data_IF_790445027747
#
_entry.id   IF_790445027747
#
_cell.length_a   1.000
_cell.length_b   1.000
_cell.length_c   1.000
_cell.angle_alpha   90.00
_cell.angle_beta   90.00
_cell.angle_gamma   90.00
#
_symmetry.space_group_name_H-M   'P 1'
#
loop_
_entity.id
_entity.type
_entity.pdbx_description
1 polymer ?
#
# COMPACT_ATOMS: atom_id res chain seq x y z
N UNK A 1 -10.07 15.16 -14.96
CA UNK A 1 -8.22 15.35 -14.89
C UNK A 1 -7.44 14.95 -13.74
N UNK A 2 -6.18 13.91 -13.95
CA UNK A 2 -5.34 13.78 -13.10
C UNK A 2 -4.74 15.25 -12.46
N UNK A 3 -3.50 14.95 -11.72
CA UNK A 3 -3.28 16.16 -11.00
C UNK A 3 -1.96 16.37 -12.30
N UNK A 4 -1.55 15.20 -12.54
CA UNK A 4 -0.10 15.29 -13.45
C UNK A 4 -0.66 16.11 -14.82
N UNK A 5 -1.50 15.93 -15.46
CA UNK A 5 -1.86 16.55 -16.42
C UNK A 5 -2.38 18.11 -16.46
N UNK A 6 -2.88 18.66 -15.18
CA UNK A 6 -3.03 19.95 -14.61
C UNK A 6 -1.94 20.97 -15.00
N UNK A 7 -1.84 22.07 -15.76
CA UNK A 7 -0.46 23.13 -15.19
C UNK A 7 -0.49 23.40 -14.10
N UNK A 8 0.84 23.59 -13.54
CA UNK A 8 1.09 23.90 -12.85
C UNK A 8 0.67 25.42 -11.98
N UNK A 9 0.30 26.54 -12.99
CA UNK A 9 -0.09 27.47 -12.45
C UNK A 9 -1.67 27.62 -12.18
N UNK A 10 -2.22 26.53 -13.02
CA UNK A 10 -3.87 26.53 -12.64
C UNK A 10 -3.81 25.75 -11.46
N UNK A 11 -3.19 24.28 -10.69
CA UNK A 11 -2.99 24.09 -9.36
C UNK A 11 -3.03 25.59 -8.51
N UNK A 12 -1.81 26.33 -8.60
CA UNK A 12 -1.44 27.47 -7.75
C UNK A 12 -2.58 28.28 -7.35
N UNK A 13 -3.12 28.83 -8.79
CA UNK A 13 -4.40 29.53 -8.31
C UNK A 13 -5.49 28.39 -7.87
N UNK A 14 -5.71 27.98 -8.15
CA UNK A 14 -7.03 26.78 -7.47
C UNK A 14 -6.76 26.54 -6.07
N UNK A 15 -5.48 26.27 -5.64
CA UNK A 15 -4.95 26.29 -4.73
C UNK A 15 -4.75 27.44 -3.28
N UNK A 16 -4.27 28.41 -3.69
CA UNK A 16 -4.09 29.84 -3.35
C UNK A 16 -5.88 30.39 -2.75
N UNK A 17 -7.17 30.19 -3.94
CA UNK A 17 -8.52 30.43 -3.52
C UNK A 17 -8.79 29.56 -3.03
N UNK A 18 -8.50 28.01 -2.81
CA UNK A 18 -9.12 27.27 -1.78
C UNK A 18 -7.94 27.67 -0.51
N UNK A 19 -7.13 28.05 -0.12
CA UNK A 19 -6.73 28.83 0.86
C UNK A 19 -7.00 30.06 1.17
N UNK A 20 -7.03 30.71 0.64
CA UNK A 20 -7.24 32.11 0.86
C UNK A 20 -8.86 32.96 1.60
N UNK A 21 -9.67 32.28 0.59
CA UNK A 21 -11.19 31.96 1.27
C UNK A 21 -12.25 31.26 1.82
N UNK A 22 -10.82 30.55 2.39
CA UNK A 22 -11.54 28.95 2.43
C UNK A 22 -11.02 28.28 3.48
N UNK A 23 -9.59 28.72 4.14
CA UNK A 23 -8.92 27.94 4.57
C UNK A 23 -9.09 26.19 4.24
N UNK A 24 -8.81 25.96 3.33
CA UNK A 24 -8.29 24.47 2.73
C UNK A 24 -7.35 24.41 1.55
N UNK A 25 -5.88 24.18 2.15
CA UNK A 25 -4.53 24.14 1.88
C UNK A 25 -4.47 22.69 0.91
N UNK A 26 -5.48 22.80 -0.45
CA UNK A 26 -5.28 21.92 -1.37
C UNK A 26 -4.12 21.67 -1.96
N UNK A 27 -3.98 19.88 -2.12
CA UNK A 27 -2.36 19.35 -2.03
C UNK A 27 -2.17 19.51 -3.52
N UNK A 28 -1.22 19.29 -4.23
CA UNK A 28 -0.95 19.75 -5.67
C UNK A 28 -0.94 18.30 -6.02
N UNK A 29 -1.40 17.40 -5.24
CA UNK A 29 -1.80 15.85 -5.95
C UNK A 29 -3.44 15.58 -6.19
N UNK A 30 -4.18 16.80 -5.32
CA UNK A 30 -5.80 16.67 -6.28
C UNK A 30 -5.91 16.51 -7.95
N UNK A 31 -6.63 15.72 -7.63
CA UNK A 31 -7.38 15.95 -9.49
C UNK A 31 -8.30 16.93 -9.11
N UNK A 32 -8.85 17.33 -10.86
CA UNK A 32 -9.75 18.23 -10.54
C UNK A 32 -11.10 18.12 -10.06
N UNK A 33 -11.65 16.82 -9.86
CA UNK A 33 -12.98 16.77 -8.60
C UNK A 33 -12.95 17.17 -7.82
N UNK A 34 -11.62 17.23 -7.08
CA UNK A 34 -11.78 17.54 -5.74
C UNK A 34 -11.85 19.34 -5.41
N UNK A 35 -11.60 20.38 -6.55
CA UNK A 35 -11.86 21.66 -6.80
C UNK A 35 -13.36 21.59 -6.32
N UNK A 36 -14.06 20.69 -7.50
CA UNK A 36 -15.26 20.81 -8.18
C UNK A 36 -16.33 20.66 -6.99
N UNK A 37 -15.62 19.60 -6.38
CA UNK A 37 -16.32 18.93 -4.91
C UNK A 37 -16.58 20.19 -4.12
N UNK A 38 -15.45 21.06 -3.48
CA UNK A 38 -15.18 21.83 -2.35
C UNK A 38 -16.75 22.89 -2.99
N UNK A 39 -16.86 23.32 -4.45
CA UNK A 39 -16.66 24.81 -5.02
C UNK A 39 -18.64 24.12 -5.08
N UNK A 40 -18.68 23.30 -5.47
CA UNK A 40 -20.89 22.33 -5.49
C UNK A 40 -20.44 22.47 -4.06
N UNK A 41 -19.99 21.90 -3.00
CA UNK A 41 -20.32 21.94 -1.42
C UNK A 41 -21.01 23.57 -1.26
N UNK A 42 -19.92 24.19 -1.30
CA UNK A 42 -19.98 26.10 -1.25
C UNK A 42 -21.32 26.56 -1.51
N UNK A 43 -21.36 26.52 -2.77
CA UNK A 43 -22.75 26.77 -3.68
C UNK A 43 -23.99 25.97 -3.49
N UNK A 44 -24.05 25.07 -2.31
CA UNK A 44 -25.00 24.16 -2.01
C UNK A 44 -26.02 25.45 -1.02
N UNK A 45 -26.88 25.84 -1.14
CA UNK A 45 -27.87 26.14 -0.09
C UNK A 45 -28.62 25.26 0.80
N UNK A 46 -28.36 26.04 2.26
CA UNK A 46 -28.89 25.62 3.45
C UNK A 46 -29.39 24.40 3.89
N UNK A 47 -30.44 24.33 2.43
CA UNK A 47 -31.70 23.18 2.91
C UNK A 47 -31.50 22.71 1.33
N UNK A 48 -30.06 23.08 0.83
CA UNK A 48 -30.11 22.16 -0.92
C UNK A 48 -29.83 20.83 -0.88
N UNK A 49 -29.68 19.75 -1.70
CA UNK A 49 -29.42 18.58 -1.91
C UNK A 49 -28.29 18.55 -2.79
N UNK A 50 -27.35 17.58 -2.78
CA UNK A 50 -26.07 17.51 -3.52
C UNK A 50 -25.75 15.69 -3.84
N UNK A 51 -25.92 15.17 -5.19
CA UNK A 51 -24.99 13.91 -5.90
C UNK A 51 -24.53 14.36 -6.42
N UNK A 52 -23.00 13.50 -6.16
CA UNK A 52 -22.43 13.77 -6.69
C UNK A 52 -21.12 12.60 -6.72
N UNK A 53 -20.77 12.07 -8.41
CA UNK A 53 -20.27 11.00 -9.10
C UNK A 53 -18.54 11.25 -9.02
N UNK A 54 -17.69 10.79 -8.19
CA UNK A 54 -16.69 10.86 -8.07
C UNK A 54 -16.32 9.64 -8.18
N UNK A 55 -14.41 9.65 -8.56
CA UNK A 55 -13.69 8.90 -8.10
C UNK A 55 -13.37 8.12 -7.01
N UNK A 56 -13.76 7.11 -6.42
CA UNK A 56 -13.43 6.64 -4.93
C UNK A 56 -12.02 7.17 -4.22
N UNK A 57 -11.29 7.41 -5.19
CA UNK A 57 -9.86 8.36 -4.35
C UNK A 57 -10.41 9.29 -3.67
N UNK A 58 -11.59 10.17 -3.92
CA UNK A 58 -12.02 11.44 -3.04
C UNK A 58 -11.86 10.64 -1.57
N UNK A 59 -12.50 9.59 -1.03
CA UNK A 59 -12.95 9.37 0.36
C UNK A 59 -11.20 8.55 0.37
N UNK A 60 -10.07 7.71 -0.39
CA UNK A 60 -9.54 6.83 0.12
C UNK A 60 -8.19 7.30 -0.30
N UNK A 61 -7.83 8.74 -0.92
CA UNK A 61 -6.70 9.12 -1.02
C UNK A 61 -5.76 9.71 0.00
N UNK A 62 -4.61 9.80 0.51
CA UNK A 62 -4.20 10.73 1.68
C UNK A 62 -4.29 12.29 1.29
N UNK A 63 -4.32 12.47 0.29
CA UNK A 63 -4.18 14.35 -0.13
C UNK A 63 -6.26 14.54 0.16
N UNK A 64 -6.50 13.33 0.22
CA UNK A 64 -8.05 14.11 0.01
C UNK A 64 -8.71 14.27 1.65
N UNK A 65 -7.70 14.18 2.90
CA UNK A 65 -7.85 14.50 4.49
C UNK A 65 -8.59 15.98 4.14
N UNK A 66 -8.33 16.98 3.81
CA UNK A 66 -8.96 18.21 3.68
C UNK A 66 -10.20 18.16 3.44
N UNK A 67 -10.22 17.17 1.51
CA UNK A 67 -11.90 17.24 1.43
C UNK A 67 -12.92 16.59 2.92
N UNK A 68 -12.31 15.70 3.13
CA UNK A 68 -13.12 15.04 3.50
C UNK A 68 -13.47 15.37 5.02
N UNK A 69 -12.37 16.39 5.74
CA UNK A 69 -12.54 17.41 6.64
C UNK A 69 -13.93 18.43 6.48
N UNK A 70 -13.87 18.93 5.10
CA UNK A 70 -14.64 20.38 4.53
C UNK A 70 -15.73 19.69 4.46
N UNK A 71 -16.11 18.09 4.11
CA UNK A 71 -17.50 17.50 4.64
C UNK A 71 -18.07 17.10 5.51
N UNK A 72 -17.25 16.76 6.34
CA UNK A 72 -17.59 16.49 7.68
C UNK A 72 -17.93 17.63 8.54
N UNK A 73 -17.70 19.17 8.13
CA UNK A 73 -17.16 20.58 9.37
C UNK A 73 -18.43 21.18 8.50
N UNK A 74 -18.72 21.13 7.02
CA UNK A 74 -19.45 22.13 6.32
C UNK A 74 -20.86 21.79 5.57
N UNK A 75 -20.58 20.28 5.57
CA UNK A 75 -22.26 19.42 4.87
C UNK A 75 -22.95 18.43 5.99
N UNK A 76 -23.60 18.06 5.38
CA UNK A 76 -24.64 16.91 5.85
C UNK A 76 -24.37 15.34 4.87
N UNK A 77 -23.72 14.95 5.58
CA UNK A 77 -23.18 13.64 4.56
C UNK A 77 -23.97 12.55 5.12
N UNK A 78 -25.06 11.97 3.82
CA UNK A 78 -26.32 11.09 4.41
C UNK A 78 -26.22 9.79 3.94
N UNK A 79 -25.11 9.68 2.19
CA UNK A 79 -24.80 8.38 2.22
C UNK A 79 -23.06 8.57 1.50
N UNK A 80 -22.38 7.21 1.18
CA UNK A 80 -21.68 6.81 0.32
C UNK A 80 -22.10 5.40 -0.88
N UNK A 81 -22.26 5.80 -1.69
CA UNK A 81 -22.66 4.16 -2.42
C UNK A 81 -20.85 4.27 -3.22
N UNK A 82 -20.43 2.78 -2.84
CA UNK A 82 -19.47 2.31 -3.39
C UNK A 82 -19.60 1.22 -4.40
N UNK A 83 -18.63 0.90 -4.93
CA UNK A 83 -19.29 -0.15 -6.12
C UNK A 83 -17.87 -1.18 -5.99
N UNK A 84 -17.94 -2.94 -5.66
CA UNK A 84 -17.51 -3.45 -5.57
C UNK A 84 -16.06 -3.43 -6.74
N UNK A 85 -14.94 -4.07 -7.20
CA UNK A 85 -13.81 -3.96 -7.98
C UNK A 85 -14.12 -4.48 -9.23
N UNK A 86 -14.95 -5.19 -9.04
CA UNK A 86 -16.01 -6.62 -10.17
C UNK A 86 -16.81 -5.56 -10.94
N UNK A 87 -17.09 -4.86 -10.71
CA UNK A 87 -18.16 -3.99 -11.45
C UNK A 87 -17.66 -2.51 -12.44
N UNK A 88 -17.12 -2.75 -13.23
CA UNK A 88 -17.22 -1.75 -14.15
C UNK A 88 -18.32 -0.85 -13.94
N UNK A 89 -18.62 0.25 -13.68
CA UNK A 89 -19.32 0.91 -13.71
C UNK A 89 -19.41 1.96 -15.15
N UNK A 90 -18.23 2.17 -15.76
CA UNK A 90 -17.95 3.22 -16.33
C UNK A 90 -16.82 2.50 -17.56
N UNK A 91 -17.83 1.93 -19.34
CA UNK A 91 -17.01 0.95 -20.01
C UNK A 91 -15.62 1.71 -20.18
N UNK A 92 -14.61 1.27 -20.19
CA UNK A 92 -13.20 1.67 -20.72
C UNK A 92 -12.49 2.77 -20.19
N UNK A 93 -13.10 2.59 -18.89
CA UNK A 93 -12.35 3.44 -17.83
C UNK A 93 -12.42 2.77 -16.33
N UNK A 94 -11.19 2.47 -15.89
CA UNK A 94 -10.23 1.73 -15.15
C UNK A 94 -9.84 2.63 -14.08
N UNK A 95 -11.15 3.12 -13.50
CA UNK A 95 -11.09 4.00 -12.06
C UNK A 95 -12.81 3.30 -10.94
N UNK A 96 -12.51 3.14 -9.93
CA UNK A 96 -13.33 3.30 -8.67
C UNK A 96 -14.29 4.48 -8.60
N UNK A 97 -15.49 4.15 -8.99
CA UNK A 97 -16.26 5.53 -9.00
C UNK A 97 -17.21 5.32 -7.44
N UNK A 98 -17.57 6.43 -6.82
CA UNK A 98 -18.27 6.56 -5.53
C UNK A 98 -19.26 7.71 -6.16
N UNK A 99 -20.99 7.25 -5.44
CA UNK A 99 -21.56 8.12 -5.35
C UNK A 99 -21.42 9.03 -4.09
N UNK A 100 -21.69 9.83 -3.78
CA UNK A 100 -21.86 10.68 -2.53
C UNK A 100 -23.24 11.84 -2.53
N UNK A 101 -23.92 11.53 -1.17
CA UNK A 101 -25.23 11.90 -1.07
C UNK A 101 -24.89 12.88 -0.13
N UNK A 102 -25.60 14.34 0.16
CA UNK A 102 -25.15 15.39 0.78
C UNK A 102 -26.52 16.63 0.98
N UNK A 103 -26.63 16.66 2.12
CA UNK A 103 -27.11 17.91 2.42
C UNK A 103 -26.67 19.06 2.57
N UNK A 104 -27.16 20.19 2.45
CA UNK A 104 -26.44 21.51 3.00
C UNK A 104 -26.29 22.05 4.24
N UNK A 105 -25.75 22.76 4.81
CA UNK A 105 -25.50 22.80 6.52
C UNK A 105 -26.75 23.24 7.46
N UNK A 106 -28.04 23.56 6.79
CA UNK A 106 -29.46 23.97 7.28
C UNK A 106 -29.82 22.66 7.24
N UNK A 107 -30.25 21.76 7.13
CA UNK A 107 -30.20 20.11 7.16
C UNK A 107 -29.97 19.75 8.47
N UNK A 108 -30.85 18.70 9.22
CA UNK A 108 -30.60 18.26 10.27
C UNK A 108 -29.35 17.73 10.47
N UNK A 109 -28.52 17.46 11.61
CA UNK A 109 -27.06 17.40 11.46
C UNK A 109 -27.83 15.18 12.09
N UNK A 110 -26.77 14.43 11.28
CA UNK A 110 -27.07 13.00 11.59
C UNK A 110 -25.87 12.73 12.18
N UNK A 111 -26.02 11.79 12.97
CA UNK A 111 -24.56 11.03 13.62
C UNK A 111 -24.08 10.09 12.73
N UNK A 112 -25.00 9.48 11.83
CA UNK A 112 -24.88 8.64 10.94
C UNK A 112 -24.84 8.86 9.21
N UNK A 113 -24.26 7.86 8.76
CA UNK A 113 -23.69 7.82 6.99
C UNK A 113 -24.34 6.48 6.59
N UNK A 114 -25.17 6.40 6.18
CA UNK A 114 -25.34 4.81 4.92
C UNK A 114 -24.57 4.94 4.43
N UNK A 115 -23.53 3.43 4.18
CA UNK A 115 -22.77 3.10 3.31
C UNK A 115 -23.21 1.62 2.46
N UNK A 116 -23.25 2.03 1.44
CA UNK A 116 -23.72 0.99 0.56
C UNK A 116 -22.47 0.56 -0.70
N UNK A 117 -22.33 -0.37 -0.50
CA UNK A 117 -21.31 -1.41 -1.65
C UNK A 117 -22.14 -2.18 -2.49
N UNK A 118 -22.00 -1.81 -3.82
CA UNK A 118 -22.56 -2.68 -4.83
C UNK A 118 -22.05 -3.52 -5.37
N UNK A 119 -22.39 -4.40 -5.29
CA UNK A 119 -21.87 -5.35 -6.41
C UNK A 119 -22.86 -5.97 -7.74
N UNK A 120 -23.68 -5.28 -8.13
CA UNK A 120 -24.80 -5.55 -8.83
C UNK A 120 -25.57 -4.42 -9.08
N UNK A 121 -25.79 -3.39 -10.12
CA UNK A 121 -26.57 -2.36 -9.93
C UNK A 121 -28.15 -2.87 -9.62
N UNK A 122 -28.95 -2.44 -8.83
CA UNK A 122 -29.94 -2.87 -8.32
C UNK A 122 -31.38 -2.23 -9.30
N UNK A 123 -31.15 -0.67 -10.06
CA UNK A 123 -31.77 0.23 -9.89
C UNK A 123 -31.45 1.41 -8.77
N UNK A 124 -32.52 2.42 -9.09
CA UNK A 124 -32.34 3.47 -8.30
C UNK A 124 -33.24 3.32 -7.18
N UNK A 125 -34.55 3.03 -7.28
CA UNK A 125 -35.24 2.58 -6.26
C UNK A 125 -35.05 1.76 -5.02
N UNK A 126 -34.03 0.31 -5.34
CA UNK A 126 -33.68 -0.70 -4.21
C UNK A 126 -32.68 0.66 -3.86
N UNK A 127 -31.87 0.95 -4.25
CA UNK A 127 -30.69 1.71 -3.35
C UNK A 127 -31.13 2.59 -2.87
N UNK A 128 -32.20 3.53 -3.11
CA UNK A 128 -32.99 4.56 -2.26
C UNK A 128 -33.76 4.05 -1.37
N UNK A 129 -34.30 3.23 -1.60
CA UNK A 129 -34.66 1.92 -0.05
C UNK A 129 -33.69 1.61 1.03
N UNK A 130 -32.74 1.25 0.69
CA UNK A 130 -31.94 0.72 1.29
C UNK A 130 -31.18 2.13 2.25
N UNK A 131 -31.41 3.24 1.95
CA UNK A 131 -30.55 4.43 2.26
C UNK A 131 -31.94 4.88 2.89
N UNK A 132 -32.81 4.53 2.52
CA UNK A 132 -33.92 5.75 3.44
C UNK A 132 -33.90 4.80 4.70
N UNK A 133 -33.95 3.23 4.96
CA UNK A 133 -33.86 2.03 5.67
C UNK A 133 -32.94 2.02 6.91
N UNK A 134 -31.74 2.55 6.04
CA UNK A 134 -30.44 2.41 7.14
C UNK A 134 -30.22 1.52 7.68
N UNK A 135 -29.04 0.96 8.48
CA UNK A 135 -28.92 0.21 9.58
C UNK A 135 -28.14 -1.10 8.89
N UNK A 136 -27.56 -2.11 9.51
CA UNK A 136 -26.72 -2.73 8.60
C UNK A 136 -27.94 -3.87 7.48
N UNK A 137 -27.42 -4.91 6.53
CA UNK A 137 -28.00 -5.62 5.56
C UNK A 137 -27.23 -6.22 4.44
N UNK A 138 -27.76 -6.85 3.99
CA UNK A 138 -27.00 -7.86 2.74
C UNK A 138 -27.73 -8.11 1.77
N UNK A 139 -28.29 -7.31 0.34
CA UNK A 139 -29.52 -7.64 -0.37
C UNK A 139 -29.19 -8.43 -1.34
N UNK A 140 -28.04 -9.00 -1.29
CA UNK A 140 -27.68 -9.96 -2.52
C UNK A 140 -26.72 -9.16 -3.80
N UNK A 141 -27.59 -7.94 -3.84
CA UNK A 141 -26.99 -6.90 -5.23
C UNK A 141 -26.19 -5.90 -4.01
N UNK A 142 -25.86 -6.04 -2.64
CA UNK A 142 -25.02 -5.08 -2.33
C UNK A 142 -25.21 -4.94 -0.87
N UNK A 143 -24.14 -4.85 -0.22
CA UNK A 143 -23.92 -5.03 1.40
C UNK A 143 -24.36 -2.77 2.45
N UNK A 144 -24.86 -3.35 2.88
CA UNK A 144 -25.53 -2.10 3.64
C UNK A 144 -24.78 -1.79 5.19
N UNK A 145 -24.02 -1.08 5.41
CA UNK A 145 -24.01 -0.50 6.93
C UNK A 145 -23.77 0.78 7.08
N UNK A 146 -24.78 0.64 8.44
CA UNK A 146 -25.09 2.14 9.26
C UNK A 146 -23.30 2.52 10.04
N UNK A 147 -22.62 3.41 9.67
CA UNK A 147 -21.60 3.95 9.96
C UNK A 147 -21.62 5.47 10.96
N UNK A 148 -21.32 5.40 12.11
CA UNK A 148 -21.21 7.24 12.61
C UNK A 148 -20.55 8.00 12.32
N UNK A 149 -20.53 8.92 12.45
CA UNK A 149 -19.93 10.02 11.43
C UNK A 149 -18.72 10.17 12.32
N UNK A 150 -18.57 9.60 13.54
CA UNK A 150 -17.10 10.17 14.38
C UNK A 150 -16.33 8.86 14.14
N UNK A 151 -16.39 7.67 13.14
CA UNK A 151 -15.68 6.92 12.73
C UNK A 151 -15.21 7.34 11.46
N UNK A 152 -15.66 8.28 10.78
CA UNK A 152 -15.26 8.73 9.45
C UNK A 152 -14.25 10.02 9.85
N UNK A 153 -12.74 9.48 10.27
CA UNK A 153 -12.10 10.44 10.21
C UNK A 153 -11.03 10.64 8.97
N UNK A 154 -10.95 12.18 8.79
CA UNK A 154 -10.42 12.62 7.20
C UNK A 154 -9.06 11.90 7.23
N UNK A 155 -8.07 11.19 7.90
CA UNK A 155 -7.12 10.38 7.77
C UNK A 155 -7.78 8.54 7.00
N UNK A 156 -8.67 8.70 7.62
CA UNK A 156 -9.25 6.90 7.07
C UNK A 156 -10.05 7.19 5.88
N UNK A 157 -10.24 5.48 5.23
CA UNK A 157 -10.97 5.63 3.98
C UNK A 157 -12.23 5.45 4.63
N UNK A 158 -13.30 6.34 3.74
CA UNK A 158 -14.61 5.98 3.92
C UNK A 158 -15.23 5.56 3.22
N UNK A 159 -14.70 4.35 2.08
CA UNK A 159 -15.38 3.50 1.26
C UNK A 159 -15.28 2.18 2.13
N UNK A 160 -14.10 1.88 2.94
CA UNK A 160 -13.68 0.71 3.12
C UNK A 160 -13.87 0.00 4.82
N UNK A 161 -15.15 0.17 5.61
CA UNK A 161 -15.14 0.33 6.73
C UNK A 161 -15.59 -1.04 7.23
N UNK A 162 -14.79 -1.74 7.31
CA UNK A 162 -14.79 -3.11 8.82
C UNK A 162 -13.97 -3.36 9.59
N UNK A 163 -13.67 -2.22 10.26
CA UNK A 163 -13.38 -2.46 11.96
C UNK A 163 -14.25 -2.85 12.68
N UNK A 164 -13.84 -3.78 13.32
CA UNK A 164 -14.70 -5.09 14.40
C UNK A 164 -14.06 -3.25 15.71
N UNK A 165 -14.62 -3.26 16.27
CA UNK A 165 -14.91 -2.42 17.65
C UNK A 165 -14.38 -3.35 18.50
N UNK A 166 -13.99 -4.41 19.08
CA UNK A 166 -14.34 -5.60 19.06
C UNK A 166 -11.89 -6.13 19.05
N UNK A 167 -11.26 -4.89 19.11
CA UNK A 167 -9.87 -4.69 19.62
C UNK A 167 -9.95 -4.86 20.94
N UNK A 168 -9.22 -6.18 21.65
CA UNK A 168 -9.40 -6.47 22.47
C UNK A 168 -7.75 -5.87 23.38
N UNK A 169 -6.87 -5.13 22.15
CA UNK A 169 -6.08 -4.38 22.48
C UNK A 169 -4.40 -5.16 21.61
N UNK A 170 -4.99 -6.35 21.37
CA UNK A 170 -3.59 -7.30 20.91
C UNK A 170 -3.66 -6.96 19.03
N UNK A 171 -3.82 -6.10 18.45
CA UNK A 171 -3.68 -5.32 17.72
C UNK A 171 -3.20 -4.23 17.63
N UNK A 172 -2.18 -3.69 17.38
CA UNK A 172 -2.02 -2.82 16.96
C UNK A 172 -0.90 -2.19 14.72
N UNK A 173 -0.95 -1.22 15.02
CA UNK A 173 -0.33 -0.27 13.58
C UNK A 173 1.14 -1.00 13.55
N UNK A 174 1.08 -1.65 12.29
CA UNK A 174 2.49 -2.22 11.98
C UNK A 174 3.86 -1.51 12.13
N UNK A 175 3.53 0.19 12.07
CA UNK A 175 4.69 1.08 12.57
C UNK A 175 5.36 1.21 13.75
N UNK A 176 4.05 0.13 14.89
CA UNK A 176 4.74 0.22 16.41
C UNK A 176 5.61 -0.54 16.35
N UNK A 177 5.74 -1.87 15.35
CA UNK A 177 6.28 -3.21 15.57
C UNK A 177 7.77 -3.41 14.23
N UNK A 178 7.74 -2.47 13.54
CA UNK A 178 8.62 -2.06 12.11
C UNK A 178 8.41 -0.69 11.86
N UNK A 179 9.70 -0.65 11.59
CA UNK A 179 10.22 0.32 10.52
C UNK A 179 9.90 0.18 9.37
N UNK A 180 8.90 0.85 8.65
CA UNK A 180 9.03 0.48 7.11
C UNK A 180 9.31 1.45 5.74
N UNK A 181 10.16 1.29 4.92
CA UNK A 181 11.04 2.28 3.75
C UNK A 181 10.95 1.46 2.68
N UNK A 182 10.78 2.49 1.48
CA UNK A 182 10.86 1.60 0.25
C UNK A 182 12.46 0.91 -0.09
N UNK A 183 12.43 0.19 -0.68
CA UNK A 183 13.60 -0.21 -1.36
C UNK A 183 14.29 0.67 -2.15
N UNK A 184 15.71 -0.03 -2.72
CA UNK A 184 17.06 0.78 -3.45
C UNK A 184 16.11 1.41 -4.44
N UNK A 185 16.06 2.71 -4.84
CA UNK A 185 15.50 3.79 -6.03
C UNK A 185 17.00 3.76 -7.04
N UNK A 186 17.61 3.07 -7.79
CA UNK A 186 18.62 3.31 -8.64
C UNK A 186 18.63 4.48 -9.68
N UNK A 187 17.77 4.43 -9.92
CA UNK A 187 17.13 5.65 -11.66
C UNK A 187 17.92 4.95 -12.85
N UNK A 188 18.53 3.86 -12.89
CA UNK A 188 19.51 3.16 -13.98
C UNK A 188 19.30 1.69 -13.60
N UNK A 189 18.94 0.97 -13.53
CA UNK A 189 19.23 -0.07 -13.58
C UNK A 189 20.08 -1.34 -14.27
N UNK A 190 19.98 -0.64 -15.47
CA UNK A 190 20.79 -1.11 -16.60
C UNK A 190 22.37 -1.21 -16.09
N UNK A 191 22.91 0.15 -15.70
CA UNK A 191 24.03 0.35 -14.62
C UNK A 191 23.87 -0.13 -13.58
N UNK A 192 23.37 -0.06 -12.64
CA UNK A 192 23.62 -0.14 -11.40
C UNK A 192 23.47 -1.64 -11.00
N UNK A 193 22.46 -2.49 -12.09
CA UNK A 193 22.58 -4.17 -11.45
C UNK A 193 23.40 -4.96 -12.31
N UNK A 194 24.04 -5.51 -12.07
CA UNK A 194 25.11 -6.55 -12.76
C UNK A 194 24.65 -8.05 -12.42
N UNK A 195 24.63 -9.17 -13.77
CA UNK A 195 24.96 -10.36 -13.49
C UNK A 195 26.52 -10.58 -13.06
N UNK A 196 26.48 -11.90 -12.77
CA UNK A 196 28.38 -12.45 -12.67
C UNK A 196 28.88 -12.53 -14.02
N UNK A 197 28.44 -12.83 -15.01
CA UNK A 197 29.02 -11.97 -16.38
C UNK A 197 29.39 -10.72 -16.71
N UNK A 198 28.83 -9.74 -16.53
CA UNK A 198 28.52 -8.15 -16.37
C UNK A 198 29.97 -7.91 -15.30
N UNK A 199 30.11 -8.51 -14.07
CA UNK A 199 30.60 -8.13 -13.25
C UNK A 199 32.04 -8.97 -13.74
N UNK A 200 32.43 -10.04 -14.17
CA UNK A 200 33.63 -10.53 -14.87
C UNK A 200 34.20 -9.76 -15.76
N UNK A 201 33.36 -9.14 -17.22
CA UNK A 201 33.07 -8.68 -18.13
C UNK A 201 33.93 -6.99 -17.52
N UNK A 202 33.33 -6.73 -16.94
CA UNK A 202 33.82 -5.16 -16.68
C UNK A 202 35.15 -5.20 -15.67
N UNK A 203 35.51 -6.13 -14.73
CA UNK A 203 36.27 -6.49 -13.20
C UNK A 203 35.96 -5.53 -12.46
N UNK A 204 34.96 -5.75 -12.10
CA UNK A 204 34.62 -4.28 -10.90
C UNK A 204 35.13 -5.44 -9.95
N UNK A 205 35.33 -4.77 -8.85
CA UNK A 205 35.69 -5.55 -7.73
C UNK A 205 34.44 -5.73 -6.91
N UNK A 206 34.75 -7.10 -6.32
CA UNK A 206 33.57 -7.52 -5.49
C UNK A 206 33.30 -6.70 -4.56
N UNK A 207 34.15 -5.92 -3.51
CA UNK A 207 34.20 -4.54 -2.62
C UNK A 207 33.39 -3.54 -3.09
N UNK A 208 33.16 -3.63 -3.95
CA UNK A 208 31.66 -2.50 -4.91
C UNK A 208 30.73 -2.92 -4.94
N UNK A 209 30.71 -4.25 -4.52
CA UNK A 209 29.28 -4.99 -5.35
C UNK A 209 28.56 -5.62 -3.70
N UNK A 210 26.91 -4.83 -3.74
CA UNK A 210 26.40 -6.12 -2.85
C UNK A 210 25.13 -6.80 -3.55
N UNK A 211 25.13 -8.05 -2.43
CA UNK A 211 24.05 -9.09 -3.26
C UNK A 211 22.35 -7.71 -3.27
N UNK A 212 21.89 -8.14 -4.13
CA UNK A 212 20.59 -7.71 -4.32
C UNK A 212 19.22 -8.51 -5.04
N UNK A 213 17.95 -8.16 -4.79
CA UNK A 213 16.86 -8.83 -5.44
C UNK A 213 16.25 -7.66 -6.04
N UNK A 214 15.94 -8.30 -7.23
CA UNK A 214 15.52 -7.25 -8.62
C UNK A 214 14.37 -7.13 -8.79
N UNK A 215 13.46 -8.22 -9.13
CA UNK A 215 12.27 -8.30 -9.33
C UNK A 215 11.27 -9.40 -8.10
N UNK A 216 10.07 -9.08 -8.54
CA UNK A 216 9.36 -9.95 -7.14
C UNK A 216 8.98 -11.57 -7.97
N UNK A 217 9.09 -11.93 -9.13
CA UNK A 217 9.32 -13.48 -9.56
C UNK A 217 10.65 -13.72 -9.07
N UNK A 218 11.67 -12.98 -8.57
CA UNK A 218 13.16 -13.81 -8.46
C UNK A 218 12.86 -14.23 -7.00
N UNK A 219 11.62 -14.07 -6.51
CA UNK A 219 11.75 -14.30 -4.90
C UNK A 219 10.03 -15.02 -4.74
N UNK A 220 9.85 -16.25 -5.39
CA UNK A 220 8.36 -16.74 -5.47
C UNK A 220 7.31 -17.09 -4.55
N UNK A 221 8.47 -17.60 -3.60
CA UNK A 221 8.02 -17.99 -2.18
C UNK A 221 7.82 -16.96 -1.20
N UNK A 222 7.74 -17.64 0.19
CA UNK A 222 7.95 -16.72 1.43
C UNK A 222 8.85 -16.29 2.20
N UNK A 223 9.86 -17.19 1.27
CA UNK A 223 11.64 -17.30 1.73
C UNK A 223 12.04 -17.01 1.14
N UNK A 224 13.30 -15.96 1.03
CA UNK A 224 14.35 -16.17 0.13
C UNK A 224 15.70 -16.44 0.65
N UNK A 225 16.54 -17.57 -0.16
CA UNK A 225 17.43 -17.98 0.53
C UNK A 225 18.67 -18.11 -0.12
N UNK A 226 19.83 -17.87 0.82
CA UNK A 226 20.95 -17.98 0.24
C UNK A 226 21.12 -19.07 -1.66
N UNK A 227 20.36 -20.05 -1.51
CA UNK A 227 20.30 -21.34 -2.65
C UNK A 227 19.96 -20.77 -3.68
N UNK A 228 18.49 -19.72 -3.02
CA UNK A 228 17.69 -18.71 -4.04
C UNK A 228 18.71 -17.74 -4.69
N UNK A 229 19.21 -17.17 -4.44
CA UNK A 229 20.49 -15.86 -4.67
C UNK A 229 21.45 -16.66 -5.51
N UNK A 230 22.36 -17.60 -5.11
CA UNK A 230 22.99 -18.74 -6.24
C UNK A 230 22.15 -19.23 -7.39
N UNK A 231 21.14 -19.75 -7.51
CA UNK A 231 20.34 -20.10 -8.57
C UNK A 231 19.56 -19.01 -9.21
N UNK A 232 19.84 -17.45 -8.73
CA UNK A 232 19.70 -16.71 -9.78
C UNK A 232 21.04 -16.23 -10.82
N UNK A 233 22.50 -16.66 -9.99
CA UNK A 233 23.72 -16.44 -10.70
C UNK A 233 23.91 -17.69 -11.39
N UNK A 234 23.37 -19.00 -11.51
CA UNK A 234 23.42 -20.10 -12.30
C UNK A 234 22.54 -19.53 -13.80
N UNK A 235 21.11 -18.77 -13.23
CA UNK A 235 20.02 -18.58 -14.35
C UNK A 235 20.88 -16.95 -15.43
N UNK A 236 21.77 -16.66 -14.89
CA UNK A 236 22.30 -15.70 -15.55
C UNK A 236 22.04 -14.52 -15.50
N UNK A 237 21.02 -14.25 -13.60
CA UNK A 237 20.18 -12.81 -13.66
C UNK A 237 21.17 -12.09 -13.38
N UNK A 238 20.27 -10.71 -13.10
CA UNK A 238 21.21 -9.88 -12.19
C UNK A 238 21.04 -9.92 -11.26
N UNK A 239 22.27 -10.43 -10.18
CA UNK A 239 22.00 -10.12 -8.41
C UNK A 239 22.65 -9.10 -7.70
N UNK A 240 24.01 -8.46 -8.23
CA UNK A 240 24.73 -7.45 -7.57
C UNK A 240 23.96 -6.42 -7.98
N UNK A 241 24.21 -5.68 -7.02
CA UNK A 241 24.13 -3.73 -6.68
C UNK A 241 25.58 -3.05 -7.01
N UNK A 242 25.91 -2.54 -7.94
CA UNK A 242 26.87 -1.71 -7.56
C UNK A 242 26.65 -0.67 -6.98
N UNK A 243 27.14 -0.93 -5.78
CA UNK A 243 27.67 -0.06 -4.57
C UNK A 243 28.85 1.17 -4.02
N UNK A 244 29.01 2.25 -4.99
CA UNK A 244 29.57 3.24 -4.59
C UNK A 244 29.51 4.41 -3.61
N UNK A 245 30.46 4.59 -2.78
CA UNK A 245 30.21 5.92 -1.97
C UNK A 245 30.39 6.97 -2.23
N UNK A 246 31.96 6.48 -2.67
CA UNK A 246 33.19 7.68 -2.65
C UNK A 246 33.39 8.03 -3.79
N UNK A 247 34.40 8.94 -4.29
CA UNK A 247 34.80 9.26 -5.66
C UNK A 247 35.37 8.13 -6.01
N UNK A 248 35.68 7.38 -6.93
CA UNK A 248 36.42 6.41 -7.47
C UNK A 248 37.76 6.38 -8.37
N UNK A 249 38.63 5.95 -8.38
CA UNK A 249 40.10 6.49 -8.61
C UNK A 249 40.52 6.22 -9.85
N UNK A 250 41.28 7.69 -10.88
CA UNK A 250 41.04 7.30 -12.28
C UNK A 250 41.86 6.00 -12.57
N UNK A 251 41.85 4.91 -13.73
CA UNK A 251 42.52 3.93 -14.62
C UNK A 251 41.75 2.53 -13.49
N UNK A 252 40.75 2.65 -12.30
CA UNK A 252 40.22 1.39 -12.12
C UNK A 252 38.86 0.74 -12.60
N UNK A 253 39.04 -0.83 -13.03
CA UNK A 253 37.74 -1.23 -13.49
C UNK A 253 36.28 -0.33 -13.66
N UNK A 254 36.19 0.02 -12.37
CA UNK A 254 35.02 0.68 -11.85
C UNK A 254 35.00 2.37 -12.60
N UNK A 255 36.07 3.14 -12.56
CA UNK A 255 35.95 4.40 -13.93
C UNK A 255 36.08 4.19 -15.04
N UNK A 256 36.28 3.26 -15.62
CA UNK A 256 36.61 2.57 -17.10
C UNK A 256 34.47 2.36 -17.13
N UNK A 257 34.12 1.84 -15.97
CA UNK A 257 32.09 1.75 -16.25
C UNK A 257 31.60 2.50 -15.59
N UNK A 258 32.20 3.73 -15.01
CA UNK A 258 31.42 4.87 -15.17
C UNK A 258 31.42 5.73 -16.19
N UNK A 259 32.72 5.62 -16.89
CA UNK A 259 32.65 6.13 -18.02
C UNK A 259 31.84 6.13 -19.49
N UNK A 260 32.12 4.70 -19.43
CA UNK A 260 30.78 3.99 -20.19
C UNK A 260 29.37 3.96 -19.79
N UNK A 261 28.96 4.45 -18.67
CA UNK A 261 27.66 4.95 -18.24
C UNK A 261 27.20 5.97 -18.59
N UNK A 262 28.20 6.82 -18.39
CA UNK A 262 28.59 8.47 -18.94
C UNK A 262 27.94 8.50 -20.83
N UNK A 263 28.63 8.04 -21.05
CA UNK A 263 28.73 7.87 -23.25
C UNK A 263 27.42 7.73 -23.08
N UNK A 264 26.76 6.75 -22.26
CA UNK A 264 25.17 6.13 -22.88
C UNK A 264 24.39 7.23 -21.72
N UNK A 265 24.70 8.72 -21.74
CA UNK A 265 24.14 9.49 -21.21
C UNK A 265 23.32 9.04 -19.59
N UNK A 266 23.23 8.05 -18.93
CA UNK A 266 22.91 7.69 -17.37
C UNK A 266 22.98 8.55 -16.87
N UNK A 267 24.03 9.11 -16.53
CA UNK A 267 24.15 10.42 -15.97
C UNK A 267 22.97 11.62 -15.25
N UNK A 268 22.72 11.84 -16.29
CA UNK A 268 21.52 12.80 -17.31
C UNK A 268 19.74 11.92 -16.54
N UNK A 269 19.52 11.12 -15.94
CA UNK A 269 18.43 10.49 -15.77
C UNK A 269 18.10 10.99 -14.75
N UNK A 270 16.63 11.18 -14.32
CA UNK A 270 16.17 12.70 -13.40
C UNK A 270 16.76 12.53 -12.13
N UNK A 271 17.01 10.59 -11.83
CA UNK A 271 16.77 10.90 -10.44
C UNK A 271 18.29 10.60 -9.70
N UNK A 272 19.55 10.31 -10.97
CA UNK A 272 20.60 10.16 -10.51
C UNK A 272 21.68 11.49 -10.44
N UNK A 273 20.90 12.19 -11.75
CA UNK A 273 21.82 13.89 -11.90
C UNK A 273 21.46 14.70 -10.46
N UNK A 274 20.45 14.42 -9.45
CA UNK A 274 20.30 15.13 -8.36
C UNK A 274 21.09 14.51 -7.55
N UNK A 275 22.05 13.66 -7.72
CA UNK A 275 23.34 13.20 -6.66
C UNK A 275 24.67 13.76 -6.98
N UNK A 276 25.36 14.11 -6.29
CA UNK A 276 26.75 14.94 -5.67
C UNK A 276 27.45 14.11 -6.81
N UNK A 277 27.71 12.75 -6.52
CA UNK A 277 28.49 11.89 -7.44
C UNK A 277 27.40 11.03 -8.43
N UNK A 278 26.44 10.93 -9.35
CA UNK A 278 25.66 10.26 -10.16
C UNK A 278 25.36 9.05 -9.98
N UNK A 279 26.94 8.21 -9.89
CA UNK A 279 26.67 6.81 -9.47
C UNK A 279 27.36 6.63 -8.07
N UNK A 280 26.90 7.36 -6.99
CA UNK A 280 27.17 6.77 -5.51
C UNK A 280 25.91 6.24 -5.44
N UNK A 281 25.64 5.59 -4.80
CA UNK A 281 24.14 4.52 -4.38
C UNK A 281 23.96 4.96 -2.50
N UNK A 282 22.58 5.22 -2.58
CA UNK A 282 21.60 5.26 -1.18
C UNK A 282 22.28 4.48 -0.42
N UNK A 283 22.62 4.37 0.72
CA UNK A 283 22.70 3.59 1.96
C UNK A 283 21.72 2.55 2.81
N UNK A 284 21.85 1.73 2.66
CA UNK A 284 21.21 0.65 3.28
C UNK A 284 21.37 -0.58 3.51
N UNK A 285 20.88 -0.76 5.01
CA UNK A 285 21.23 -2.31 5.59
C UNK A 285 19.92 -3.10 4.62
N UNK A 286 20.54 -4.57 4.09
CA UNK A 286 19.02 -5.54 4.14
C UNK A 286 17.64 -5.37 5.25
N UNK A 287 16.89 -6.18 4.58
CA UNK A 287 15.49 -5.97 5.74
C UNK A 287 15.28 -7.51 5.90
N UNK A 288 15.06 -7.85 7.23
CA UNK A 288 14.40 -9.02 7.73
C UNK A 288 13.24 -9.56 6.60
N UNK A 289 12.54 -8.61 6.60
CA UNK A 289 11.25 -8.77 5.72
C UNK A 289 11.36 -8.21 4.53
N UNK A 290 10.39 -8.41 3.24
CA UNK A 290 10.36 -7.59 2.31
C UNK A 290 8.54 -7.79 2.00
N UNK A 291 8.27 -6.62 0.96
CA UNK A 291 6.55 -6.94 1.34
C UNK A 291 6.96 -6.38 -0.80
N UNK A 292 6.25 -7.24 -1.41
CA UNK A 292 5.85 -7.06 -2.55
C UNK A 292 4.80 -5.79 -2.90
N UNK A 293 5.38 -4.64 -2.85
CA UNK A 293 4.55 -3.24 -2.54
C UNK A 293 3.69 -3.36 -4.08
N UNK A 294 3.78 -3.28 -4.82
CA UNK A 294 2.42 -3.90 -5.45
C UNK A 294 2.68 -4.91 -6.86
N UNK A 295 1.25 -5.43 -6.12
CA UNK A 295 0.96 -6.90 -6.68
C UNK A 295 -0.42 -7.15 -7.13
N UNK A 296 -0.65 -7.82 -8.16
CA UNK A 296 -2.13 -8.24 -8.71
C UNK A 296 -1.81 -9.99 -7.31
N UNK A 297 -2.75 -9.88 -6.80
CA UNK A 297 -4.27 -11.11 -6.15
C UNK A 297 -2.50 -11.93 -5.04
N UNK A 298 -1.57 -11.44 -5.45
CA UNK A 298 -0.37 -12.49 -4.50
C UNK A 298 0.60 -11.12 -3.95
N UNK A 299 0.01 -10.72 -2.75
CA UNK A 299 1.13 -9.81 -2.10
C UNK A 299 1.69 -10.72 -1.24
N UNK A 300 3.06 -10.38 -0.70
CA UNK A 300 4.01 -11.56 -0.06
C UNK A 300 4.89 -10.70 1.16
N UNK A 301 5.07 -11.09 2.91
CA UNK A 301 5.67 -10.71 3.25
C UNK A 301 6.59 -11.75 3.37
N UNK A 302 8.09 -11.38 3.12
CA UNK A 302 9.29 -12.77 2.27
C UNK A 302 10.43 -12.40 3.69
N UNK A 303 10.38 -13.45 3.76
CA UNK A 303 11.86 -13.42 4.57
C UNK A 303 13.18 -13.40 3.84
N UNK A 304 13.96 -12.64 4.17
CA UNK A 304 15.21 -12.33 3.37
C UNK A 304 16.17 -13.49 4.55
N UNK A 305 16.34 -14.67 4.12
CA UNK A 305 17.46 -15.31 5.24
C UNK A 305 18.74 -14.96 4.24
N UNK A 306 18.92 -14.92 3.16
CA UNK A 306 20.03 -14.54 2.25
C UNK A 306 20.56 -12.92 2.53
N UNK A 307 20.56 -12.24 3.16
CA UNK A 307 20.81 -11.10 3.85
C UNK A 307 21.35 -10.00 2.80
N UNK A 308 20.04 -10.30 1.75
CA UNK A 308 20.60 -9.54 0.08
C UNK A 308 19.69 -8.12 0.63
N UNK A 309 20.08 -6.73 -0.71
CA UNK A 309 19.43 -5.50 -0.41
C UNK A 309 18.31 -6.19 -1.59
N UNK A 310 17.43 -5.21 -1.58
CA UNK A 310 16.00 -5.18 -2.94
C UNK A 310 15.80 -4.04 -3.45
N UNK A 311 15.51 -3.99 -4.84
CA UNK A 311 15.04 -2.54 -5.64
C UNK A 311 14.15 -2.06 -4.66
N UNK A 312 13.67 -0.87 -5.49
CA UNK A 312 12.14 -0.26 -5.20
C UNK A 312 10.76 -1.18 -5.55
N UNK A 313 10.97 -2.05 -6.15
CA UNK A 313 9.92 -2.83 -6.47
C UNK A 313 9.29 -3.60 -5.25
N UNK A 314 10.30 -3.93 -3.51
CA UNK A 314 10.16 -3.92 -2.55
C UNK A 314 9.61 -3.14 -1.75
N UNK A 315 9.31 -3.06 -0.51
CA UNK A 315 9.25 -2.33 1.08
C UNK A 315 10.12 -3.33 1.60
N UNK A 316 10.75 -2.65 2.44
CA UNK A 316 11.98 -2.70 3.79
C UNK A 316 11.07 -2.80 4.71
N UNK A 317 10.95 -3.70 5.68
CA UNK A 317 10.60 -3.96 6.84
C UNK A 317 11.13 -4.27 8.01
N UNK A 318 12.10 -3.27 8.59
CA UNK A 318 12.73 -3.67 10.08
C UNK A 318 12.21 -4.05 11.23
N UNK A 319 11.84 -4.72 11.72
CA UNK A 319 11.11 -5.04 12.98
C UNK A 319 11.72 -4.48 14.01
N UNK A 320 11.30 -4.08 15.15
CA UNK A 320 11.80 -3.59 16.24
C UNK A 320 12.98 -5.15 17.18
N UNK A 321 13.86 -4.51 17.76
CA UNK A 321 14.96 -5.52 18.12
C UNK A 321 14.28 -7.00 18.61
N UNK A 322 13.23 -6.95 19.77
CA UNK A 322 12.54 -7.63 19.95
C UNK A 322 12.37 -8.73 19.32
N UNK A 323 11.38 -8.78 18.36
CA UNK A 323 11.04 -9.32 17.07
C UNK A 323 12.37 -9.25 15.73
N UNK A 324 12.97 -8.70 15.84
CA UNK A 324 14.26 -8.80 14.59
C UNK A 324 15.59 -9.99 15.22
N UNK A 325 14.92 -9.84 16.54
CA UNK A 325 16.73 -10.11 16.85
C UNK A 325 16.36 -11.71 17.44
N UNK A 326 15.01 -12.29 17.72
CA UNK A 326 14.57 -14.00 18.10
C UNK A 326 13.71 -14.14 17.08
N UNK A 327 14.06 -15.40 16.20
CA UNK A 327 13.82 -15.68 14.79
C UNK A 327 12.46 -16.82 15.22
N UNK A 328 12.11 -17.14 16.42
CA UNK A 328 10.65 -17.31 16.82
C UNK A 328 9.73 -16.78 16.51
N UNK A 329 10.01 -15.33 17.50
CA UNK A 329 9.19 -14.30 16.96
C UNK A 329 9.07 -13.68 15.86
N UNK A 330 10.36 -13.72 15.09
CA UNK A 330 9.60 -13.07 13.66
C UNK A 330 9.26 -14.06 12.70
N UNK A 331 9.17 -15.40 12.93
CA UNK A 331 8.45 -16.75 12.27
C UNK A 331 7.37 -16.00 12.29
N UNK A 332 6.75 -15.99 13.90
CA UNK A 332 5.52 -16.10 14.07
C UNK A 332 5.08 -14.72 13.43
N UNK A 333 5.64 -13.81 14.07
CA UNK A 333 5.16 -12.49 12.87
C UNK A 333 5.22 -12.24 11.83
N UNK A 334 5.62 -12.89 10.77
CA UNK A 334 5.68 -13.77 9.26
C UNK A 334 4.36 -14.35 9.16
N UNK A 335 3.81 -15.29 9.90
CA UNK A 335 2.68 -16.00 10.19
C UNK A 335 1.66 -15.15 10.17
N UNK A 336 1.59 -14.05 10.82
CA UNK A 336 0.55 -13.30 11.39
C UNK A 336 0.53 -12.45 9.94
N UNK A 337 1.81 -11.76 9.29
CA UNK A 337 2.08 -10.39 7.97
C UNK A 337 1.37 -11.51 6.76
N UNK A 338 1.18 -12.88 6.66
CA UNK A 338 0.72 -13.59 5.60
C UNK A 338 -0.32 -14.07 5.91
N UNK A 339 -1.10 -13.99 6.80
CA UNK A 339 -2.65 -14.81 7.12
C UNK A 339 -3.73 -13.93 6.22
N UNK A 340 -4.71 -14.51 6.36
CA UNK A 340 -5.76 -14.12 5.42
C UNK A 340 -6.81 -12.46 6.30
N UNK A 341 -6.74 -12.58 7.09
CA UNK A 341 -7.01 -11.47 8.08
C UNK A 341 -6.00 -10.15 7.78
N UNK A 342 -4.51 -10.19 7.61
CA UNK A 342 -3.57 -9.25 7.08
C UNK A 342 -3.72 -9.01 5.98
N UNK A 343 -4.00 -9.73 5.29
CA UNK A 343 -4.32 -9.88 3.56
C UNK A 343 -5.38 -8.68 3.26
N UNK A 344 -6.80 -9.19 4.00
CA UNK A 344 -8.04 -8.14 4.01
C UNK A 344 -7.84 -7.11 4.18
N UNK A 345 -6.91 -6.95 5.68
CA UNK A 345 -6.47 -5.30 6.23
C UNK A 345 -5.64 -4.49 5.06
N UNK A 346 -4.64 -5.01 4.01
CA UNK A 346 -3.77 -4.95 3.46
C UNK A 346 -4.92 -3.71 2.23
N UNK A 347 -6.09 -4.10 2.11
CA UNK A 347 -6.80 -3.67 0.81
C UNK A 347 -7.54 -2.60 1.74
N UNK A 348 -7.42 -2.49 2.61
CA UNK A 348 -8.10 -1.40 3.35
C UNK A 348 -7.36 -0.30 3.95
N UNK A 349 -6.12 -0.58 3.94
CA UNK A 349 -4.96 0.60 3.51
C UNK A 349 -4.03 1.31 2.46
N UNK A 350 -4.25 0.31 1.53
CA UNK A 350 -3.62 0.18 0.69
C UNK A 350 -4.42 0.22 -1.10
N UNK A 351 -3.52 1.39 -2.07
CA UNK A 351 -4.84 1.99 -3.09
C UNK A 351 -4.96 0.37 -4.00
N UNK A 352 -6.31 0.57 -4.21
CA UNK A 352 -6.14 -0.11 -5.40
C UNK A 352 -6.20 0.03 -6.91
N UNK A 353 -5.89 -0.57 -7.48
CA UNK A 353 -5.61 -0.26 -8.81
C UNK A 353 -6.54 -1.59 -9.88
N UNK A 354 -6.90 -0.84 -11.07
CA UNK A 354 -8.03 -2.23 -12.13
C UNK A 354 -7.27 -3.72 -11.81
N UNK A 355 -8.24 -4.70 -11.67
CA UNK A 355 -7.59 -6.06 -11.93
C UNK A 355 -7.26 -6.38 -10.33
N UNK A 356 -7.89 -6.05 -9.37
CA UNK A 356 -7.25 -6.82 -8.27
C UNK A 356 -5.98 -6.40 -7.82
N UNK A 357 -5.41 -5.22 -8.22
CA UNK A 357 -3.88 -4.99 -7.90
C UNK A 357 -3.81 -3.83 -7.14
N UNK A 358 -2.45 -4.33 -5.52
CA UNK A 358 -2.83 -3.48 -5.01
C UNK A 358 -1.47 -3.04 -4.89
N UNK A 359 -1.56 -1.47 -4.67
CA UNK A 359 -0.41 -0.97 -4.17
C UNK A 359 -0.44 -0.16 -3.11
N UNK A 360 1.14 -0.14 -2.08
CA UNK A 360 1.02 0.09 -0.89
C UNK A 360 2.14 0.65 -0.66
N UNK A 361 2.24 2.08 0.25
CA UNK A 361 3.28 3.07 -0.06
C UNK A 361 3.96 3.07 1.45
N UNK A 362 5.06 2.90 2.04
CA UNK A 362 5.51 3.01 3.51
C UNK A 362 4.20 3.37 4.54
N UNK A 363 4.21 4.79 4.18
CA UNK A 363 3.15 5.31 5.29
C UNK A 363 1.66 5.00 5.16
N UNK A 364 1.22 4.15 4.53
CA UNK A 364 0.27 3.37 3.68
C UNK A 364 -0.16 2.20 4.94
N UNK A 365 1.23 1.23 4.53
CA UNK A 365 1.68 0.23 5.22
C UNK A 365 1.99 0.18 6.85
N UNK A 366 2.10 1.43 7.36
CA UNK A 366 2.59 1.67 9.03
C UNK A 366 1.02 1.49 9.71
N UNK A 367 -0.53 2.19 8.93
CA UNK A 367 -1.52 1.83 9.19
C UNK A 367 -1.96 0.47 9.52
N UNK A 368 -1.67 -0.51 8.73
CA UNK A 368 -1.84 -2.02 8.69
C UNK A 368 -2.35 -2.52 10.62
N UNK A 369 -3.44 -2.93 10.42
CA UNK A 369 -3.14 -3.37 11.79
C UNK A 369 -2.73 -4.92 12.03
N UNK A 370 -2.32 -5.08 12.68
CA UNK A 370 -1.64 -6.38 12.81
C UNK A 370 -1.09 -7.13 14.36
N UNK A 371 -1.23 -8.25 14.15
CA UNK A 371 -1.57 -9.00 15.93
C UNK A 371 -0.04 -8.96 16.41
N UNK A 372 -0.34 -8.11 17.85
CA UNK A 372 1.21 -7.93 17.96
C UNK A 372 2.16 -9.39 18.48
N UNK A 373 2.93 -10.23 17.81
CA UNK A 373 3.51 -11.13 18.36
C UNK A 373 4.21 -11.52 19.67
N UNK A 374 4.60 -10.29 20.46
CA UNK A 374 4.87 -9.73 21.68
C UNK A 374 3.89 -9.98 23.08
N UNK A 375 2.60 -10.46 22.54
CA UNK A 375 1.49 -10.55 23.63
C UNK A 375 0.77 -11.99 23.62
N UNK A 376 1.82 -12.53 22.50
CA UNK A 376 1.76 -13.58 22.23
C UNK A 376 2.78 -14.81 23.06
N UNK A 377 1.64 -15.84 24.00
CA UNK A 377 2.66 -16.73 25.03
C UNK A 377 3.27 -17.70 24.25
N UNK A 378 4.30 -18.29 24.43
CA UNK A 378 5.94 -19.25 23.63
C UNK A 378 5.32 -19.87 22.87
N UNK A 379 3.82 -20.70 23.65
CA UNK A 379 3.19 -22.24 22.42
C UNK A 379 2.38 -21.51 21.91
N UNK A 380 1.89 -20.72 21.72
CA UNK A 380 1.23 -19.56 20.50
C UNK A 380 2.28 -19.23 19.18
N UNK A 381 3.49 -18.64 19.74
CA UNK A 381 4.33 -17.94 19.12
C UNK A 381 5.12 -19.61 18.23
N UNK A 382 5.51 -20.07 18.97
CA UNK A 382 5.86 -21.94 18.35
C UNK A 382 4.84 -22.45 16.79
N UNK A 383 3.58 -22.10 17.35
CA UNK A 383 2.47 -22.68 16.55
C UNK A 383 2.65 -22.09 15.24
N UNK A 384 2.60 -20.63 15.19
CA UNK A 384 2.48 -19.75 13.90
C UNK A 384 3.79 -19.61 13.45
N UNK A 385 5.20 -19.68 13.95
CA UNK A 385 6.53 -20.34 13.59
C UNK A 385 6.31 -20.95 12.71
N UNK A 386 5.93 -22.06 13.24
CA UNK A 386 6.06 -23.61 12.44
C UNK A 386 4.94 -23.28 11.01
N UNK A 387 3.99 -22.74 11.85
CA UNK A 387 2.79 -22.77 10.15
C UNK A 387 3.90 -22.14 8.52
N UNK A 388 4.39 -20.81 9.45
CA UNK A 388 5.41 -19.91 8.48
C UNK A 388 6.25 -20.84 7.88
N UNK A 389 6.81 -21.79 8.49
CA UNK A 389 7.71 -22.59 7.58
C UNK A 389 7.54 -23.83 6.87
N UNK A 390 6.05 -24.08 7.16
CA UNK A 390 5.03 -24.94 6.49
C UNK A 390 4.94 -23.66 4.87
N UNK A 391 4.64 -22.45 5.55
CA UNK A 391 4.21 -21.88 4.30
C UNK A 391 5.17 -21.49 3.34
N UNK A 392 6.60 -21.43 3.83
CA UNK A 392 7.56 -21.34 2.78
C UNK A 392 8.26 -22.42 1.96
N UNK A 393 7.64 -23.93 2.90
CA UNK A 393 7.58 -25.06 1.81
C UNK A 393 6.75 -25.65 0.70
N UNK A 394 5.61 -24.67 0.90
CA UNK A 394 4.10 -25.07 0.37
C UNK A 394 4.73 -25.11 -1.25
N UNK A 395 4.35 -26.12 -1.94
CA UNK A 395 4.48 -26.80 -3.48
C UNK A 395 3.23 -26.35 -4.62
N UNK A 396 1.94 -25.81 -3.65
CA UNK A 396 1.11 -25.69 -4.39
C UNK A 396 0.42 -24.46 -3.69
N UNK A 397 -0.75 -23.73 -4.48
CA UNK A 397 -1.20 -22.93 -4.30
C UNK A 397 -2.54 -23.52 -3.27
N UNK A 398 -3.01 -24.84 -3.98
CA UNK A 398 -3.61 -25.27 -2.51
C UNK A 398 -3.16 -25.50 -1.17
N UNK A 399 -1.82 -25.92 -1.18
CA UNK A 399 -1.09 -25.76 0.22
C UNK A 399 -1.23 -24.80 0.85
N UNK A 400 -0.77 -23.54 0.10
CA UNK A 400 -0.49 -22.27 0.57
C UNK A 400 -1.89 -22.04 0.80
N UNK A 401 -3.11 -22.24 0.25
CA UNK A 401 -4.45 -21.68 0.71
C UNK A 401 -4.64 -22.54 2.07
N UNK A 402 -4.53 -23.45 2.47
CA UNK A 402 -5.03 -24.34 3.64
C UNK A 402 -3.77 -24.27 4.78
N UNK A 403 -3.32 -23.94 4.36
CA UNK A 403 -1.93 -23.44 5.67
C UNK A 403 -2.14 -21.95 6.34
N UNK A 404 -2.50 -21.00 4.93
CA UNK A 404 -2.81 -19.58 5.34
C UNK A 404 -4.35 -19.83 6.13
N UNK A 405 -5.36 -20.55 5.77
CA UNK A 405 -6.47 -20.45 6.88
C UNK A 405 -5.99 -20.92 8.56
N UNK A 406 -5.10 -22.52 8.20
CA UNK A 406 -4.71 -22.39 9.25
C UNK A 406 -4.44 -21.69 10.60
N UNK A 407 -3.49 -21.00 9.96
CA UNK A 407 -2.84 -18.97 10.11
C UNK A 407 -4.08 -18.72 10.74
N UNK A 408 -5.02 -18.37 10.17
CA UNK A 408 -5.87 -17.48 10.31
C UNK A 408 -6.98 -17.95 11.27
N UNK A 409 -6.67 -19.51 11.34
CA UNK A 409 -8.12 -20.23 12.79
C UNK A 409 -6.92 -19.95 14.07
N UNK A 410 -5.80 -19.77 13.51
CA UNK A 410 -4.62 -20.23 14.98
C UNK A 410 -5.09 -18.12 15.75
N UNK A 411 -4.86 -17.43 14.16
CA UNK A 411 -4.95 -16.01 14.92
C UNK A 411 -6.72 -15.65 15.58
N UNK A 412 -7.80 -16.15 15.07
CA UNK A 412 -9.34 -16.03 15.45
C UNK A 412 -9.39 -16.47 17.10
N UNK A 413 -8.63 -17.87 17.44
CA UNK A 413 -8.71 -18.70 18.61
C UNK A 413 -8.23 -17.72 19.77
N UNK A 414 -7.01 -17.19 18.96
CA UNK A 414 -5.78 -16.24 19.86
C UNK A 414 -6.48 -14.57 20.71
N UNK A 415 -7.34 -14.19 19.46
CA UNK A 415 -7.69 -12.97 19.66
C UNK A 415 -9.58 -12.87 19.44
N UNK A 416 -10.30 -14.08 19.65
CA UNK A 416 -11.42 -13.67 19.69
C UNK A 416 -12.27 -13.33 18.61
N UNK A 417 -11.33 -12.27 17.46
CA UNK A 417 -11.80 -11.57 16.25
C UNK A 417 -12.35 -12.72 15.12
N UNK A 418 -13.72 -12.81 14.98
CA UNK A 418 -14.42 -13.37 13.70
C UNK A 418 -13.87 -12.78 12.91
N UNK A 419 -13.83 -13.94 11.51
CA UNK A 419 -13.30 -13.08 10.20
C UNK A 419 -13.79 -12.00 9.56
N UNK A 420 -12.88 -11.13 9.05
CA UNK A 420 -13.17 -10.15 7.93
C UNK A 420 -13.50 -10.97 6.83
N UNK A 421 -14.67 -11.36 6.42
CA UNK A 421 -15.21 -11.50 5.14
C UNK A 421 -15.67 -10.44 3.87
#
# INVERSE_FOLDING_TARGET
TRHHRLPEAYKSTWAAVAEQEFGIKLSRLSSLFAHFFIQAGRMLAPDGRMAFITPATVFEASYSRQIKAFVRRELRLRAIISFEETFPVFEGVDTAACITLIEGPGAPACDWVVHLQVRRWPGVEPILDAIEQGGEGDAGWGRRRRLRLSTLEPDRKWTVTGHNDHDDGRFVPLASLARIVRGIATGANAFFVLSDDEVKRWGVDPANLRPVLTKTREAPGYAFTEDDFERLGREGKKRWLLYLMEPVQPGTPEARYIQWGEAQNLHQRSLVRTRSLWYAMEQRDPAPIYFTYLSRKRSRFIYNLADVLALNVFLYIYPIPAIGQDELTLKAFLAVLNSRMTKAALRQVGRTYGGDTIKIEPREMDRLPVLNPLKLTSSERERLATLFDELCQAESREAEDMIRRAINETIVTISGVENLD
#
